data_IF_146354097166
#
_entry.id   IF_146354097166
#
_cell.length_a   1.000
_cell.length_b   1.000
_cell.length_c   1.000
_cell.angle_alpha   90.00
_cell.angle_beta   90.00
_cell.angle_gamma   90.00
#
_symmetry.space_group_name_H-M   'P 1'
#
loop_
_entity.id
_entity.type
_entity.pdbx_description
1 polymer ?
#
# COMPACT_ATOMS: atom_id res chain seq x y z
N UNK A 1 -7.71 -1.56 13.76
CA UNK A 1 -6.39 -0.85 13.46
C UNK A 1 -5.83 -1.97 11.99
N UNK A 2 -6.12 -1.38 10.87
CA UNK A 2 -5.95 -1.99 10.06
C UNK A 2 -4.20 -2.29 9.96
N UNK A 3 -3.19 -3.27 9.91
CA UNK A 3 -2.31 -3.29 10.48
C UNK A 3 -1.41 -3.66 9.14
N UNK A 4 -0.46 -3.33 8.48
CA UNK A 4 0.09 -3.10 6.74
C UNK A 4 0.33 -4.18 6.49
N UNK A 5 -0.09 -5.31 7.27
CA UNK A 5 -0.33 -7.02 6.97
C UNK A 5 -1.03 -7.36 6.52
N UNK A 6 -2.45 -6.52 6.43
CA UNK A 6 -3.88 -6.53 5.70
C UNK A 6 -3.96 -6.17 4.23
N UNK A 7 -2.65 -6.01 3.61
CA UNK A 7 -2.05 -5.52 2.50
C UNK A 7 -2.58 -6.65 1.59
N UNK A 8 -3.78 -7.33 0.97
CA UNK A 8 -3.62 -8.07 -0.40
C UNK A 8 -3.82 -7.46 -1.55
N UNK A 9 -3.24 -8.29 -2.33
CA UNK A 9 -3.77 -7.60 -4.09
C UNK A 9 -5.65 -8.12 -4.06
N UNK A 10 -6.34 -6.79 -4.72
CA UNK A 10 -7.29 -6.78 -4.66
C UNK A 10 -8.22 -6.21 -3.30
N UNK A 11 -7.73 -5.90 -2.38
CA UNK A 11 -7.88 -5.07 -1.35
C UNK A 11 -8.62 -4.00 -2.03
N UNK A 12 -9.56 -3.17 -1.06
CA UNK A 12 -10.16 -1.81 -1.82
C UNK A 12 -9.76 -1.04 -0.28
N UNK A 13 -8.94 0.72 -0.53
CA UNK A 13 -8.52 1.02 0.88
C UNK A 13 -8.75 2.72 0.33
N UNK A 14 -9.32 3.01 1.48
CA UNK A 14 -9.28 4.65 1.38
C UNK A 14 -8.20 5.36 1.64
N UNK A 15 -7.18 6.26 0.33
CA UNK A 15 -6.18 6.89 0.57
C UNK A 15 -6.61 8.54 0.08
N UNK A 16 -6.53 9.41 0.99
CA UNK A 16 -7.27 10.92 1.12
C UNK A 16 -8.03 10.85 0.37
N UNK A 17 -9.40 10.42 0.95
CA UNK A 17 -10.93 10.14 0.58
C UNK A 17 -11.10 9.60 -0.47
N UNK A 18 -10.36 9.06 -1.48
CA UNK A 18 -10.36 8.39 -2.74
C UNK A 18 -10.44 6.66 -2.57
N UNK A 19 -11.08 5.98 -2.91
CA UNK A 19 -11.36 4.90 -3.12
C UNK A 19 -9.71 4.15 -4.13
N UNK A 20 -9.12 3.65 -3.78
CA UNK A 20 -8.11 2.34 -4.49
C UNK A 20 -8.11 1.27 -4.96
N UNK A 21 -7.68 0.56 -5.07
CA UNK A 21 -7.72 -1.00 -5.08
C UNK A 21 -5.99 -1.32 -5.43
N UNK A 22 -5.75 -2.07 -4.25
CA UNK A 22 -4.06 -2.38 -4.69
C UNK A 22 -3.99 -3.57 -5.71
N UNK A 23 -3.20 -3.01 -6.78
CA UNK A 23 -2.69 -3.91 -7.30
C UNK A 23 -1.64 -4.34 -7.35
N UNK A 24 -0.50 -4.31 -6.42
CA UNK A 24 0.35 -5.26 -6.51
C UNK A 24 1.21 -4.56 -5.24
N UNK A 25 1.93 -5.39 -4.16
CA UNK A 25 2.90 -4.82 -2.92
C UNK A 25 3.98 -5.73 -2.64
N UNK A 26 5.21 -5.34 -2.63
CA UNK A 26 6.52 -5.43 -2.28
C UNK A 26 6.79 -5.13 -0.84
N UNK A 27 6.41 -6.17 0.23
CA UNK A 27 7.44 -6.01 1.34
C UNK A 27 9.32 -6.24 1.21
N UNK A 28 9.72 -5.44 1.72
CA UNK A 28 10.91 -5.15 1.60
C UNK A 28 12.01 -5.11 2.86
N UNK A 29 12.30 -6.51 3.21
CA UNK A 29 13.16 -6.32 4.39
C UNK A 29 14.97 -5.98 3.82
N UNK A 30 15.10 -4.82 4.42
CA UNK A 30 16.87 -4.62 4.20
C UNK A 30 17.58 -4.94 5.07
N UNK A 31 18.96 -5.60 4.62
CA UNK A 31 19.72 -6.17 5.46
C UNK A 31 20.43 -5.54 6.69
N UNK A 32 20.10 -4.05 6.75
CA UNK A 32 20.68 -3.20 7.59
C UNK A 32 19.00 -2.03 7.40
N UNK A 33 18.45 -1.90 8.06
CA UNK A 33 17.42 -0.72 7.74
C UNK A 33 15.61 -0.79 8.71
N UNK A 34 15.00 0.25 8.15
CA UNK A 34 13.87 -0.10 8.58
C UNK A 34 13.15 -0.73 7.36
N UNK A 35 12.36 -1.74 7.87
CA UNK A 35 11.26 -2.89 7.00
C UNK A 35 10.46 -1.88 6.08
N UNK A 36 10.05 -1.72 4.51
CA UNK A 36 8.93 -1.22 4.28
C UNK A 36 8.29 -2.23 3.26
N UNK A 37 7.05 -1.11 3.07
CA UNK A 37 6.17 -1.98 1.82
C UNK A 37 5.60 -1.39 1.15
N UNK A 38 6.54 -1.46 0.11
CA UNK A 38 5.83 -0.64 -1.59
C UNK A 38 4.63 -1.02 -1.99
N UNK A 39 3.20 -0.37 -1.85
CA UNK A 39 2.27 -0.63 -2.40
C UNK A 39 1.77 0.24 -4.28
N UNK A 40 1.46 -0.84 -5.08
CA UNK A 40 0.79 -0.27 -5.97
C UNK A 40 -0.48 -0.53 -5.90
N UNK A 41 -1.19 1.18 -6.24
CA UNK A 41 -2.29 1.08 -6.14
C UNK A 41 -3.42 1.50 -7.30
N UNK A 42 -4.49 1.24 -7.73
CA UNK A 42 -5.44 1.85 -9.00
C UNK A 42 -6.43 2.51 -8.32
N UNK A 43 -6.73 4.06 -8.21
CA UNK A 43 -8.19 4.80 -8.16
C UNK A 43 -9.36 3.93 -8.83
N UNK A 44 -9.88 3.61 -7.76
CA UNK A 44 -11.08 3.18 -8.37
C UNK A 44 -12.15 4.49 -9.00
N UNK A 45 -11.97 5.69 -9.26
CA UNK A 45 -12.51 6.65 -9.92
C UNK A 45 -12.03 7.22 -10.76
N UNK A 46 -10.47 7.63 -11.17
CA UNK A 46 -9.82 8.06 -12.21
C UNK A 46 -8.93 7.05 -12.96
N UNK A 47 -9.06 5.27 -12.31
CA UNK A 47 -8.23 4.74 -12.92
C UNK A 47 -6.44 5.11 -13.00
N UNK A 48 -6.56 6.17 -12.57
CA UNK A 48 -5.01 6.23 -12.11
C UNK A 48 -4.31 5.42 -11.17
N UNK A 49 -2.80 5.09 -11.87
CA UNK A 49 -1.89 4.48 -10.87
C UNK A 49 -1.36 5.44 -9.90
N UNK A 50 -1.16 4.95 -8.82
CA UNK A 50 -0.41 5.72 -7.42
C UNK A 50 0.36 4.67 -6.58
N UNK A 51 1.71 4.79 -6.39
CA UNK A 51 3.04 4.37 -6.02
C UNK A 51 2.89 4.81 -4.43
N UNK A 52 2.71 3.96 -3.59
CA UNK A 52 2.97 4.47 -1.93
C UNK A 52 3.83 3.26 -1.14
N UNK A 53 4.89 4.06 -0.42
CA UNK A 53 5.89 3.46 0.39
C UNK A 53 5.57 3.68 2.01
N UNK A 54 5.03 2.42 2.36
CA UNK A 54 4.84 2.26 3.68
C UNK A 54 5.67 2.07 4.58
N UNK A 55 6.27 2.49 5.51
CA UNK A 55 7.29 1.91 6.63
C UNK A 55 6.64 1.30 7.61
N UNK A 56 7.36 0.31 8.03
CA UNK A 56 6.71 -1.19 8.99
C UNK A 56 7.43 0.03 10.38
N UNK A 57 6.25 0.23 10.97
CA UNK A 57 5.86 1.18 11.69
C UNK A 57 5.43 2.84 11.90
N UNK A 58 4.55 3.09 10.46
CA UNK A 58 3.60 4.25 10.52
C UNK A 58 2.45 3.50 10.59
N UNK A 59 1.80 4.15 11.83
CA UNK A 59 0.09 3.64 11.79
C UNK A 59 -0.43 4.82 11.21
#
# INVERSE_FOLDING_TARGET
MHDTSDFGKGLKIMVDGSPYVITDFQHVKPGKGNQFTRTKMRSLLTGSNLERTFKSGEK
#
